data_IF_097746485202
#
_entry.id   IF_097746485202
#
_cell.length_a   1.000
_cell.length_b   1.000
_cell.length_c   1.000
_cell.angle_alpha   90.00
_cell.angle_beta   90.00
_cell.angle_gamma   90.00
#
_symmetry.space_group_name_H-M   'P 1'
#
loop_
_entity.id
_entity.type
_entity.pdbx_description
1 polymer ?
#
# COMPACT_ATOMS: atom_id res chain seq x y z
N UNK A 1 -52.68 -17.92 -59.88
CA UNK A 1 -52.12 -17.48 -58.65
C UNK A 1 -52.02 -15.89 -58.35
N UNK A 2 -52.47 -15.42 -57.73
CA UNK A 2 -52.41 -13.79 -57.38
C UNK A 2 -50.64 -13.65 -56.67
N UNK A 3 -50.45 -12.83 -57.14
CA UNK A 3 -48.97 -12.88 -57.10
C UNK A 3 -48.95 -11.26 -55.50
N UNK A 4 -48.85 -11.70 -54.52
CA UNK A 4 -48.52 -11.00 -53.26
C UNK A 4 -47.48 -9.77 -53.53
N UNK A 5 -47.93 -8.87 -53.73
CA UNK A 5 -47.39 -7.40 -53.65
C UNK A 5 -46.48 -7.51 -52.74
N UNK A 6 -45.20 -7.29 -52.86
CA UNK A 6 -44.41 -7.04 -51.63
C UNK A 6 -44.42 -5.55 -50.56
N UNK A 7 -44.81 -5.43 -49.30
CA UNK A 7 -44.83 -4.57 -48.55
C UNK A 7 -43.87 -3.46 -49.00
N UNK A 8 -43.71 -2.40 -49.26
CA UNK A 8 -42.70 -1.55 -49.17
C UNK A 8 -42.47 -0.61 -47.72
N UNK A 9 -41.23 -1.17 -46.93
CA UNK A 9 -40.97 -0.35 -45.81
C UNK A 9 -40.07 0.34 -46.58
N UNK A 10 -40.30 1.98 -45.43
CA UNK A 10 -38.92 3.03 -45.52
C UNK A 10 -37.52 2.55 -44.72
N UNK A 11 -36.67 3.00 -45.33
CA UNK A 11 -35.73 3.30 -43.97
C UNK A 11 -35.79 4.87 -43.74
N UNK A 12 -35.25 4.97 -42.13
CA UNK A 12 -35.39 6.19 -41.29
C UNK A 12 -33.64 6.74 -41.44
N UNK A 13 -33.22 7.49 -41.69
CA UNK A 13 -31.54 8.57 -41.95
C UNK A 13 -32.01 9.51 -41.16
N UNK A 14 -31.02 10.68 -40.31
CA UNK A 14 -31.29 11.44 -39.95
C UNK A 14 -32.70 12.09 -39.52
N UNK A 15 -33.58 11.44 -39.04
CA UNK A 15 -34.89 11.52 -39.08
C UNK A 15 -35.92 11.40 -40.01
N UNK A 16 -35.28 11.17 -40.99
CA UNK A 16 -36.04 11.73 -42.44
C UNK A 16 -36.54 9.95 -42.94
N UNK A 17 -37.90 9.36 -43.56
CA UNK A 17 -38.14 8.32 -43.99
C UNK A 17 -37.58 7.95 -45.95
N UNK A 18 -36.76 7.44 -45.73
CA UNK A 18 -36.00 7.28 -47.01
C UNK A 18 -37.09 5.81 -47.81
N UNK A 19 -37.62 6.85 -48.81
CA UNK A 19 -38.42 6.11 -50.07
C UNK A 19 -37.55 5.84 -51.24
N UNK A 20 -36.68 6.47 -51.64
CA UNK A 20 -35.93 5.97 -52.82
C UNK A 20 -34.62 6.28 -52.62
N UNK A 21 -33.41 6.07 -53.83
CA UNK A 21 -32.24 6.54 -53.84
C UNK A 21 -32.08 8.09 -54.13
N UNK A 22 -33.01 8.84 -54.18
CA UNK A 22 -32.87 9.99 -53.96
C UNK A 22 -32.37 10.91 -52.67
N UNK A 23 -33.61 10.47 -52.55
CA UNK A 23 -34.25 10.31 -50.73
C UNK A 23 -32.83 10.18 -50.01
N UNK A 24 -32.20 8.90 -50.72
CA UNK A 24 -30.62 8.33 -49.40
C UNK A 24 -30.02 9.07 -49.87
N UNK A 25 -29.54 9.73 -51.12
CA UNK A 25 -28.35 10.66 -51.18
C UNK A 25 -28.30 11.87 -50.60
N UNK A 26 -29.56 12.54 -50.71
CA UNK A 26 -30.16 13.92 -49.74
C UNK A 26 -30.17 13.71 -48.19
N UNK A 27 -30.49 12.37 -47.75
CA UNK A 27 -30.39 12.36 -46.21
C UNK A 27 -29.26 11.30 -46.17
N UNK A 28 -28.47 11.02 -46.25
CA UNK A 28 -27.34 10.45 -46.45
C UNK A 28 -26.55 10.61 -44.98
N UNK A 29 -26.61 8.95 -43.85
CA UNK A 29 -26.05 9.08 -42.80
C UNK A 29 -25.22 7.60 -42.61
N UNK A 30 -24.05 7.61 -43.11
CA UNK A 30 -22.93 6.59 -43.12
C UNK A 30 -23.12 5.72 -42.26
N UNK A 31 -22.96 5.94 -40.84
CA UNK A 31 -23.23 4.94 -39.80
C UNK A 31 -24.17 4.45 -39.63
N UNK A 32 -25.63 5.01 -39.78
CA UNK A 32 -26.88 4.40 -39.66
C UNK A 32 -27.10 3.39 -41.22
N UNK A 33 -26.54 4.02 -42.14
CA UNK A 33 -26.30 2.72 -43.40
C UNK A 33 -25.31 1.78 -43.04
N UNK A 34 -24.38 1.94 -42.20
CA UNK A 34 -23.85 0.68 -42.01
C UNK A 34 -24.63 -0.03 -41.14
N UNK A 35 -25.27 0.19 -39.92
CA UNK A 35 -26.43 -0.79 -39.28
C UNK A 35 -27.53 -1.06 -40.19
N UNK A 36 -27.88 -0.45 -41.37
CA UNK A 36 -28.42 -1.27 -41.94
C UNK A 36 -27.98 -2.22 -43.01
N UNK A 37 -26.86 -2.49 -43.78
CA UNK A 37 -26.02 -2.95 -44.04
C UNK A 37 -25.88 -4.60 -43.24
N UNK A 38 -24.99 -4.45 -41.99
CA UNK A 38 -24.86 -5.13 -41.40
C UNK A 38 -26.25 -6.42 -40.64
N UNK A 39 -26.89 -5.67 -40.66
CA UNK A 39 -28.62 -6.27 -40.49
C UNK A 39 -29.20 -6.52 -41.17
N UNK A 40 -28.75 -6.69 -42.51
CA UNK A 40 -29.47 -7.31 -43.85
C UNK A 40 -30.57 -6.21 -43.93
N UNK A 41 -30.82 -5.54 -43.46
CA UNK A 41 -31.95 -4.96 -43.36
C UNK A 41 -31.82 -3.34 -45.00
N UNK A 42 -30.58 -3.09 -45.55
CA UNK A 42 -30.33 -2.39 -46.68
C UNK A 42 -30.55 -3.58 -48.07
N UNK A 43 -30.17 -4.75 -48.19
CA UNK A 43 -30.54 -5.66 -48.90
C UNK A 43 -31.76 -5.74 -49.44
N UNK A 44 -32.70 -6.29 -47.87
CA UNK A 44 -34.26 -6.07 -48.30
C UNK A 44 -34.83 -4.80 -48.85
N UNK A 45 -34.35 -3.42 -48.33
CA UNK A 45 -34.87 -2.72 -48.57
C UNK A 45 -35.08 -2.68 -50.05
N UNK A 46 -33.29 -2.46 -50.92
CA UNK A 46 -33.26 -2.63 -52.12
C UNK A 46 -34.26 -3.31 -52.82
N UNK A 47 -33.67 -4.72 -52.38
CA UNK A 47 -34.69 -6.30 -52.91
C UNK A 47 -36.40 -5.82 -53.19
N UNK A 48 -36.76 -5.26 -52.25
CA UNK A 48 -38.20 -4.69 -52.11
C UNK A 48 -38.79 -3.93 -53.20
N UNK A 49 -37.77 -2.71 -53.40
CA UNK A 49 -38.05 -1.88 -54.78
C UNK A 49 -37.75 -1.85 -55.88
N UNK A 50 -36.63 -3.24 -56.01
CA UNK A 50 -36.33 -3.53 -57.72
C UNK A 50 -35.18 -2.63 -57.93
N UNK A 51 -34.31 -2.17 -56.92
CA UNK A 51 -32.95 -1.79 -56.90
C UNK A 51 -31.69 -2.72 -57.03
N UNK A 52 -31.59 -3.58 -58.00
CA UNK A 52 -31.57 -4.97 -58.78
C UNK A 52 -29.67 -4.50 -58.55
N UNK A 53 -29.09 -3.31 -59.61
CA UNK A 53 -27.70 -2.94 -59.99
C UNK A 53 -27.35 -2.92 -58.22
N UNK A 54 -27.50 -2.01 -57.61
CA UNK A 54 -27.26 -1.28 -56.16
C UNK A 54 -27.38 -2.72 -55.14
N UNK A 55 -28.05 -3.46 -55.20
CA UNK A 55 -28.46 -4.56 -54.73
C UNK A 55 -27.25 -5.69 -54.69
N UNK A 56 -27.01 -6.00 -55.70
CA UNK A 56 -25.76 -6.67 -56.42
C UNK A 56 -24.58 -6.35 -55.61
N UNK A 57 -24.18 -5.06 -56.18
CA UNK A 57 -22.99 -4.29 -55.05
C UNK A 57 -23.16 -4.12 -53.85
N UNK A 58 -24.12 -3.61 -53.26
CA UNK A 58 -24.27 -4.29 -51.91
C UNK A 58 -23.54 -6.10 -51.45
N UNK A 59 -24.41 -6.56 -51.87
CA UNK A 59 -24.29 -7.97 -51.77
C UNK A 59 -22.94 -8.74 -51.59
N UNK A 60 -21.88 -7.60 -53.22
CA UNK A 60 -20.11 -7.94 -52.98
C UNK A 60 -19.41 -7.70 -51.86
N UNK A 61 -20.60 -6.85 -51.06
CA UNK A 61 -19.52 -5.91 -50.46
C UNK A 61 -19.20 -7.14 -49.28
N UNK A 62 -17.95 -7.52 -48.76
CA UNK A 62 -17.72 -9.00 -47.13
C UNK A 62 -17.76 -8.03 -46.40
N UNK A 63 -19.14 -8.76 -45.39
CA UNK A 63 -19.42 -8.30 -44.05
C UNK A 63 -18.50 -8.32 -43.04
N UNK A 64 -16.98 -8.91 -43.39
CA UNK A 64 -16.00 -9.45 -42.85
C UNK A 64 -15.16 -7.75 -42.75
N UNK A 65 -15.50 -7.47 -43.83
CA UNK A 65 -14.07 -6.81 -43.78
C UNK A 65 -13.97 -5.27 -42.91
N UNK A 66 -13.13 -4.79 -43.14
CA UNK A 66 -12.58 -3.76 -41.73
C UNK A 66 -13.97 -2.54 -42.10
N UNK A 67 -14.08 -1.67 -40.89
CA UNK A 67 -15.18 -0.69 -40.69
C UNK A 67 -15.15 0.44 -42.06
N UNK A 68 -13.63 1.00 -41.95
CA UNK A 68 -13.39 1.72 -42.84
C UNK A 68 -13.33 1.08 -44.64
N UNK A 69 -13.37 0.22 -45.21
CA UNK A 69 -13.48 -0.46 -46.19
C UNK A 69 -15.01 -0.53 -46.60
N UNK A 70 -16.02 -1.26 -45.61
CA UNK A 70 -17.17 -1.02 -45.53
C UNK A 70 -17.99 0.28 -46.10
N UNK A 71 -17.64 1.04 -45.12
CA UNK A 71 -18.04 2.48 -45.17
C UNK A 71 -17.80 3.06 -46.59
N UNK A 72 -16.24 3.19 -46.99
CA UNK A 72 -15.89 3.26 -48.30
C UNK A 72 -16.99 2.88 -49.63
N UNK A 73 -16.93 1.47 -49.63
CA UNK A 73 -17.85 1.13 -50.54
C UNK A 73 -19.14 1.31 -50.38
N UNK A 74 -19.96 1.36 -49.20
CA UNK A 74 -20.85 1.95 -49.21
C UNK A 74 -21.67 3.46 -49.99
N UNK A 75 -20.61 4.14 -49.56
CA UNK A 75 -20.70 5.66 -50.10
C UNK A 75 -20.44 5.88 -51.85
N UNK A 76 -19.63 4.88 -51.96
CA UNK A 76 -19.32 4.55 -53.41
C UNK A 76 -20.84 3.86 -54.22
N UNK A 77 -21.14 2.89 -53.97
CA UNK A 77 -21.99 2.59 -54.42
C UNK A 77 -23.44 3.29 -54.33
N UNK A 78 -23.52 4.08 -53.86
CA UNK A 78 -24.83 4.96 -53.26
C UNK A 78 -24.13 6.96 -53.71
N UNK A 79 -22.87 7.27 -54.64
CA UNK A 79 -22.52 8.15 -55.00
C UNK A 79 -22.75 9.36 -53.46
N UNK A 80 -22.28 9.24 -52.68
CA UNK A 80 -22.54 10.20 -51.28
C UNK A 80 -21.27 10.38 -51.46
N UNK A 81 -20.78 11.83 -50.54
CA UNK A 81 -19.72 12.58 -50.23
C UNK A 81 -18.68 11.28 -49.61
N UNK A 82 -17.85 11.42 -50.34
CA UNK A 82 -16.44 11.22 -49.21
C UNK A 82 -16.13 11.82 -47.94
N UNK A 83 -16.54 12.89 -48.12
CA UNK A 83 -15.47 13.95 -47.18
C UNK A 83 -16.46 13.70 -45.52
N UNK A 84 -17.62 13.47 -45.47
CA UNK A 84 -18.67 13.21 -44.16
C UNK A 84 -17.78 11.49 -43.81
N UNK A 85 -17.50 10.69 -44.92
CA UNK A 85 -16.71 9.31 -44.25
C UNK A 85 -15.89 9.53 -43.94
N UNK A 86 -15.15 9.95 -44.68
CA UNK A 86 -13.64 10.38 -43.98
C UNK A 86 -13.46 10.96 -42.90
N UNK A 87 -14.15 12.22 -42.28
CA UNK A 87 -14.57 12.27 -41.00
C UNK A 87 -15.21 11.15 -39.99
N UNK A 88 -15.96 9.97 -40.21
CA UNK A 88 -16.63 9.32 -39.43
C UNK A 88 -15.28 8.09 -39.16
N UNK A 89 -14.57 8.24 -40.24
CA UNK A 89 -13.61 7.00 -39.89
C UNK A 89 -12.05 7.42 -39.08
N UNK A 90 -11.93 8.84 -39.40
CA UNK A 90 -11.26 9.87 -37.97
C UNK A 90 -11.86 9.45 -36.83
N UNK A 91 -13.00 9.61 -36.74
CA UNK A 91 -13.47 9.90 -35.66
C UNK A 91 -13.60 8.53 -34.64
N UNK A 92 -14.19 7.69 -35.84
CA UNK A 92 -13.76 6.16 -34.82
C UNK A 92 -12.35 5.69 -34.50
N UNK A 93 -11.49 6.16 -35.48
CA UNK A 93 -9.82 5.87 -35.06
C UNK A 93 -9.99 6.55 -34.03
N UNK A 94 -9.69 7.74 -33.75
CA UNK A 94 -9.59 8.62 -32.60
C UNK A 94 -10.23 7.87 -31.36
N UNK A 95 -11.61 7.51 -31.55
CA UNK A 95 -12.36 6.91 -30.06
C UNK A 95 -11.51 5.55 -30.06
N UNK A 96 -10.96 4.53 -31.08
CA UNK A 96 -10.56 3.62 -30.47
C UNK A 96 -8.98 3.63 -29.90
N UNK A 97 -8.28 4.64 -30.73
CA UNK A 97 -7.30 5.10 -29.75
C UNK A 97 -7.24 5.10 -28.36
N UNK A 98 -8.42 5.81 -27.89
CA UNK A 98 -8.36 6.47 -26.73
C UNK A 98 -9.07 5.44 -25.76
N UNK A 99 -9.57 4.46 -26.29
CA UNK A 99 -10.00 2.96 -25.58
C UNK A 99 -8.99 2.09 -25.44
N UNK A 100 -8.35 2.19 -26.53
CA UNK A 100 -7.13 1.14 -26.12
C UNK A 100 -6.03 2.35 -25.31
N UNK A 101 -5.98 3.01 -25.11
CA UNK A 101 -4.79 3.87 -24.13
C UNK A 101 -5.22 3.66 -23.04
N UNK A 102 -6.73 4.00 -22.45
CA UNK A 102 -7.45 3.85 -21.17
C UNK A 102 -7.30 2.37 -20.88
N UNK A 103 -7.66 0.92 -21.64
CA UNK A 103 -7.19 0.00 -20.96
C UNK A 103 -5.59 -0.37 -20.68
N UNK A 104 -4.65 0.06 -21.58
CA UNK A 104 -3.25 -0.11 -21.10
C UNK A 104 -2.94 0.75 -19.63
N UNK A 105 -4.03 1.64 -19.74
CA UNK A 105 -3.59 2.48 -17.96
C UNK A 105 -3.96 1.42 -17.10
N UNK A 106 -5.17 0.74 -17.66
CA UNK A 106 -6.53 -0.22 -16.09
C UNK A 106 -5.68 -1.12 -16.27
N UNK A 107 -4.68 -1.80 -17.39
CA UNK A 107 -4.27 -2.83 -17.02
C UNK A 107 -2.46 -2.47 -16.03
N UNK A 108 -1.86 -1.54 -16.40
CA UNK A 108 -0.81 -0.88 -15.66
C UNK A 108 -1.13 -1.26 -14.23
N UNK A 109 -2.49 -0.31 -13.88
CA UNK A 109 -2.78 -0.15 -12.33
C UNK A 109 -3.67 -1.66 -11.84
N UNK A 110 -4.04 -2.07 -12.35
CA UNK A 110 -4.38 -3.44 -11.70
C UNK A 110 -2.81 -4.59 -11.35
N UNK A 111 -1.91 -3.83 -12.32
CA UNK A 111 -0.26 -4.87 -12.00
C UNK A 111 0.34 -4.32 -10.93
N UNK A 112 0.22 -2.74 -10.88
CA UNK A 112 0.75 -1.98 -9.72
C UNK A 112 -0.17 -2.42 -8.17
N UNK A 113 -1.68 -2.54 -8.78
CA UNK A 113 -2.17 -2.88 -7.36
C UNK A 113 -1.59 -4.51 -6.55
N UNK A 114 -1.50 -5.55 -7.57
CA UNK A 114 -1.49 -6.72 -7.12
C UNK A 114 0.01 -7.00 -6.46
N UNK A 115 0.85 -5.96 -7.16
CA UNK A 115 2.12 -5.57 -6.80
C UNK A 115 2.38 -5.34 -4.81
N UNK A 116 1.51 -4.11 -4.81
CA UNK A 116 1.07 -3.49 -3.78
C UNK A 116 0.33 -4.64 -2.53
N UNK A 117 -0.58 -5.18 -3.15
CA UNK A 117 -1.13 -5.92 -2.13
C UNK A 117 -0.33 -6.91 -1.69
N UNK A 118 1.04 -8.18 -2.90
CA UNK A 118 1.49 -8.99 -2.55
C UNK A 118 2.36 -8.09 -1.62
N UNK A 119 3.28 -7.11 -1.62
CA UNK A 119 4.09 -6.57 -0.94
C UNK A 119 3.08 -6.45 0.64
N UNK A 120 2.52 -5.94 0.97
CA UNK A 120 1.22 -5.10 1.96
C UNK A 120 1.02 -6.57 2.42
N UNK A 121 0.84 -7.81 1.74
CA UNK A 121 0.40 -8.81 2.62
C UNK A 121 1.36 -9.74 3.71
N UNK A 122 2.68 -9.93 2.68
CA UNK A 122 4.42 -10.29 3.04
C UNK A 122 5.08 -9.56 4.53
N UNK A 123 4.37 -8.43 4.42
CA UNK A 123 4.46 -7.35 5.70
C UNK A 123 3.50 -7.81 6.76
N UNK A 124 2.31 -8.19 6.80
CA UNK A 124 1.31 -8.19 7.55
C UNK A 124 1.45 -9.56 8.21
N UNK A 125 2.14 -10.54 7.33
CA UNK A 125 3.00 -11.82 8.00
C UNK A 125 3.56 -12.00 8.89
N UNK A 126 4.72 -10.76 8.70
CA UNK A 126 5.64 -10.56 9.10
C UNK A 126 5.34 -10.08 10.63
N UNK A 127 4.81 -9.34 10.48
CA UNK A 127 4.04 -8.14 11.59
C UNK A 127 3.45 -9.02 12.26
N UNK A 128 3.02 -10.01 12.39
CA UNK A 128 1.71 -10.78 13.11
C UNK A 128 2.53 -12.20 13.35
N UNK A 129 3.74 -12.41 13.20
CA UNK A 129 4.82 -13.37 13.93
C UNK A 129 5.53 -12.49 14.86
N UNK A 130 5.76 -11.40 14.73
CA UNK A 130 6.62 -10.88 15.63
C UNK A 130 5.59 -10.39 17.15
N UNK A 131 4.03 -9.51 16.57
CA UNK A 131 3.11 -9.39 17.75
C UNK A 131 2.43 -10.88 17.90
N UNK A 132 2.80 -11.81 18.28
CA UNK A 132 2.43 -12.99 18.90
C UNK A 132 1.64 -12.97 20.09
N UNK A 133 0.83 -13.60 20.89
CA UNK A 133 -0.13 -13.44 21.89
C UNK A 133 1.12 -13.72 22.98
N UNK A 134 2.02 -14.72 22.87
CA UNK A 134 2.65 -15.07 24.02
C UNK A 134 3.79 -15.19 23.40
N UNK A 135 4.66 -15.14 24.18
CA UNK A 135 6.27 -14.71 24.52
C UNK A 135 6.79 -15.90 25.16
N UNK A 136 8.11 -16.29 24.73
CA UNK A 136 9.17 -16.65 25.89
C UNK A 136 10.40 -16.41 25.27
N UNK A 137 11.48 -16.98 26.09
CA UNK A 137 12.55 -16.12 26.21
C UNK A 137 13.15 -16.85 24.85
N UNK A 138 13.36 -18.04 24.32
CA UNK A 138 13.28 -18.26 23.04
C UNK A 138 13.18 -17.95 21.97
N UNK A 139 12.10 -16.88 21.93
CA UNK A 139 11.79 -16.32 20.98
C UNK A 139 12.44 -14.89 20.35
N UNK A 140 13.28 -14.55 21.15
CA UNK A 140 13.98 -13.13 21.06
C UNK A 140 14.89 -13.09 19.74
N UNK A 141 15.57 -14.56 19.54
CA UNK A 141 16.37 -14.43 17.97
C UNK A 141 15.52 -14.39 17.03
N UNK A 142 14.22 -14.97 16.89
CA UNK A 142 13.65 -14.90 15.46
C UNK A 142 12.93 -13.69 15.93
N UNK A 143 12.66 -13.12 16.60
CA UNK A 143 11.79 -11.68 16.56
C UNK A 143 13.00 -10.55 16.03
N UNK A 144 14.65 -10.83 16.55
CA UNK A 144 15.54 -9.85 16.00
C UNK A 144 15.44 -10.01 14.71
N UNK A 145 15.59 -11.47 14.22
CA UNK A 145 15.25 -11.64 12.44
C UNK A 145 14.47 -10.85 11.50
N UNK A 146 12.97 -11.24 12.47
CA UNK A 146 12.10 -10.28 11.37
C UNK A 146 12.03 -9.20 11.66
N UNK A 147 12.70 -8.57 13.01
CA UNK A 147 13.09 -7.18 12.92
C UNK A 147 13.76 -6.20 12.64
N UNK A 148 14.60 -7.20 11.85
CA UNK A 148 15.82 -7.19 10.86
C UNK A 148 15.12 -7.06 8.83
N UNK A 149 14.13 -7.83 9.06
CA UNK A 149 13.40 -8.10 7.60
C UNK A 149 12.72 -6.54 7.72
N UNK A 150 11.80 -6.24 8.94
CA UNK A 150 11.07 -5.39 8.51
C UNK A 150 12.29 -4.11 8.26
N UNK A 151 12.92 -3.75 9.13
CA UNK A 151 14.01 -2.73 8.78
C UNK A 151 14.58 -2.68 7.57
N UNK A 152 15.28 -3.82 7.08
CA UNK A 152 15.64 -3.98 5.69
C UNK A 152 14.38 -3.87 4.59
N UNK A 153 13.92 -4.44 4.32
CA UNK A 153 12.56 -4.62 3.22
C UNK A 153 11.41 -4.03 3.30
N UNK A 154 10.70 -3.51 4.65
CA UNK A 154 9.65 -2.80 5.12
C UNK A 154 9.69 -1.52 5.84
N UNK A 155 10.63 -0.80 6.12
CA UNK A 155 10.90 0.17 6.54
C UNK A 155 9.94 1.19 6.37
N UNK A 156 9.33 1.39 5.15
CA UNK A 156 8.63 2.49 4.30
C UNK A 156 6.93 2.05 5.27
N UNK A 157 6.93 1.15 4.97
CA UNK A 157 5.32 0.57 5.68
C UNK A 157 5.49 1.01 7.46
N UNK A 158 6.25 0.32 7.20
CA UNK A 158 6.70 0.34 8.98
C UNK A 158 7.09 1.82 9.65
N UNK A 159 7.42 2.76 9.01
CA UNK A 159 7.30 4.01 9.50
C UNK A 159 6.25 4.45 9.55
N UNK A 160 5.06 4.16 8.77
CA UNK A 160 3.64 4.47 8.54
C UNK A 160 2.65 4.28 9.69
N UNK A 161 3.07 3.15 10.27
CA UNK A 161 2.38 2.23 11.11
C UNK A 161 2.89 2.11 12.62
N UNK A 162 4.09 2.38 12.77
CA UNK A 162 4.78 2.21 13.83
C UNK A 162 4.01 2.05 15.37
N UNK A 163 3.03 3.64 14.85
CA UNK A 163 2.17 3.86 16.65
C UNK A 163 1.11 2.63 16.34
N UNK A 164 0.76 2.15 15.85
CA UNK A 164 -0.26 1.45 15.64
C UNK A 164 0.32 -0.37 16.17
N UNK A 165 1.64 -0.05 15.29
CA UNK A 165 2.29 -1.34 16.03
C UNK A 165 2.93 -1.58 18.02
N UNK A 166 2.91 -0.09 18.11
CA UNK A 166 3.88 -0.23 19.20
C UNK A 166 2.77 0.02 20.13
N UNK A 167 1.32 0.37 20.14
CA UNK A 167 0.63 0.04 20.68
C UNK A 167 -0.16 -1.55 21.61
N UNK A 168 -0.65 -2.16 20.10
CA UNK A 168 -0.19 -3.36 20.05
C UNK A 168 0.61 -4.38 20.48
N UNK A 169 1.95 -3.88 20.22
CA UNK A 169 3.35 -4.52 21.10
C UNK A 169 2.85 -4.19 22.55
N UNK A 170 2.80 -3.09 23.18
CA UNK A 170 2.37 -2.74 24.39
C UNK A 170 1.43 -3.80 24.70
N UNK A 171 0.28 -4.25 23.99
CA UNK A 171 -0.41 -5.40 25.05
C UNK A 171 -0.84 -6.95 25.07
N UNK A 172 0.23 -7.50 23.86
CA UNK A 172 0.97 -8.46 23.81
C UNK A 172 2.21 -8.78 23.95
N UNK A 173 3.30 -7.59 23.54
CA UNK A 173 4.50 -8.19 24.26
C UNK A 173 5.28 -7.51 23.72
N UNK A 174 5.59 -6.55 24.94
CA UNK A 174 6.24 -5.30 25.45
C UNK A 174 7.49 -5.23 25.46
N UNK A 175 8.28 -6.60 25.47
CA UNK A 175 9.66 -6.71 24.78
C UNK A 175 9.81 -6.36 23.41
N UNK A 176 9.05 -6.40 22.29
CA UNK A 176 9.23 -6.36 21.49
C UNK A 176 9.63 -4.42 21.36
N UNK A 177 9.05 -3.84 22.32
CA UNK A 177 9.37 -2.76 22.07
C UNK A 177 10.85 -2.22 22.71
N UNK A 178 11.15 -2.68 23.26
CA UNK A 178 12.26 -2.58 24.35
C UNK A 178 13.65 -3.48 23.19
N UNK A 179 13.42 -4.51 21.95
CA UNK A 179 14.62 -4.80 21.38
C UNK A 179 14.20 -3.77 19.87
N UNK A 180 12.91 -3.23 19.38
CA UNK A 180 12.99 -1.77 17.98
C UNK A 180 14.01 -1.06 19.36
N UNK A 181 13.84 -0.38 20.12
CA UNK A 181 13.71 0.91 20.72
C UNK A 181 15.61 0.32 20.82
N UNK A 182 16.17 -0.70 21.43
CA UNK A 182 17.94 -1.05 20.84
C UNK A 182 18.63 -0.79 19.42
N UNK A 183 17.68 -1.04 18.20
CA UNK A 183 17.73 -0.73 16.88
C UNK A 183 17.99 0.54 16.64
N UNK A 184 19.23 1.54 16.08
CA UNK A 184 19.36 2.64 16.35
C UNK A 184 18.30 3.10 15.29
N UNK A 185 17.90 2.49 13.82
CA UNK A 185 17.77 2.98 12.90
C UNK A 185 15.70 3.01 13.28
N UNK A 186 15.60 2.12 13.38
CA UNK A 186 13.80 1.74 13.99
C UNK A 186 13.43 2.46 15.54
N UNK A 187 14.38 2.85 16.15
CA UNK A 187 14.37 3.73 17.32
C UNK A 187 14.17 5.69 16.91
N UNK A 188 15.05 5.55 15.77
CA UNK A 188 15.07 7.00 15.01
C UNK A 188 13.17 7.17 14.96
N UNK A 189 12.47 6.26 14.49
CA UNK A 189 11.48 6.14 14.17
C UNK A 189 10.43 7.29 15.05
N UNK A 190 10.33 6.87 16.17
CA UNK A 190 10.24 7.25 17.63
C UNK A 190 9.92 8.96 17.70
N UNK A 191 11.68 9.41 17.29
CA UNK A 191 12.06 10.76 18.03
C UNK A 191 12.38 11.46 16.92
N UNK A 192 12.66 10.50 15.84
CA UNK A 192 12.97 11.83 14.16
C UNK A 192 11.51 12.26 14.01
N UNK A 193 11.27 13.62 13.82
CA UNK A 193 10.00 14.42 13.32
C UNK A 193 10.17 14.47 11.92
N UNK A 194 11.12 14.00 11.09
CA UNK A 194 11.45 14.46 9.52
C UNK A 194 11.17 13.26 8.53
N UNK A 195 10.67 12.43 9.25
CA UNK A 195 10.59 10.90 8.16
C UNK A 195 9.73 10.99 7.32
N UNK A 196 8.50 11.95 7.23
CA UNK A 196 7.75 12.44 6.09
C UNK A 196 8.08 13.87 5.71
N UNK A 197 9.65 13.86 5.17
CA UNK A 197 9.90 14.91 4.28
C UNK A 197 8.88 15.70 3.40
N UNK A 198 8.83 16.90 4.09
CA UNK A 198 8.66 17.83 3.04
C UNK A 198 6.81 17.87 3.27
N UNK A 199 5.68 17.47 4.18
CA UNK A 199 4.65 18.22 3.60
C UNK A 199 4.78 19.76 4.36
N UNK A 200 4.76 20.17 3.21
CA UNK A 200 5.29 21.74 3.22
C UNK A 200 3.71 22.43 3.80
N UNK A 201 4.40 22.88 5.09
CA UNK A 201 3.25 23.37 5.53
C UNK A 201 3.33 24.88 5.81
N UNK A 202 3.02 25.42 4.50
CA UNK A 202 2.23 26.87 4.72
C UNK A 202 0.90 26.83 5.35
N UNK A 203 0.01 25.93 5.77
CA UNK A 203 -0.87 26.21 6.45
C UNK A 203 -1.43 24.77 7.10
N UNK A 204 -0.82 24.53 8.41
CA UNK A 204 -1.18 23.41 9.31
C UNK A 204 -2.55 22.68 9.09
N UNK A 205 -2.65 21.77 7.74
CA UNK A 205 -4.26 20.48 7.89
C UNK A 205 -4.21 20.18 9.28
N UNK A 206 -5.51 19.61 8.72
CA UNK A 206 -5.77 18.70 10.32
C UNK A 206 -5.33 17.33 9.80
N UNK A 207 -4.96 16.97 8.95
CA UNK A 207 -3.93 15.77 8.65
C UNK A 207 -3.12 15.58 9.06
N UNK A 208 -2.00 17.21 9.44
CA UNK A 208 -0.77 17.76 9.76
C UNK A 208 -0.93 17.08 11.48
N UNK A 209 -2.09 17.84 11.96
CA UNK A 209 -2.21 17.77 13.03
C UNK A 209 -2.10 15.72 13.82
N UNK A 210 -2.89 15.74 13.30
CA UNK A 210 -3.54 14.05 13.14
C UNK A 210 -1.90 13.20 13.37
N UNK A 211 -1.63 13.20 12.41
CA UNK A 211 0.20 12.85 12.32
C UNK A 211 0.90 13.30 13.95
N UNK A 212 0.89 14.68 13.82
CA UNK A 212 1.36 14.75 15.38
C UNK A 212 0.85 14.20 16.50
N UNK A 213 -0.51 14.56 16.66
CA UNK A 213 -0.88 13.83 17.36
C UNK A 213 -1.07 12.40 18.19
N UNK A 214 -0.37 11.57 16.96
CA UNK A 214 -0.51 9.92 17.10
C UNK A 214 1.11 9.28 17.34
N UNK A 215 2.11 10.49 16.79
CA UNK A 215 2.94 10.52 17.30
C UNK A 215 3.35 10.31 18.98
N UNK A 216 2.98 11.58 19.04
CA UNK A 216 2.92 11.82 20.88
C UNK A 216 2.67 10.86 21.80
N UNK A 217 1.71 10.17 21.22
CA UNK A 217 0.84 9.04 21.46
C UNK A 217 2.14 7.91 21.70
N UNK A 218 2.21 7.60 20.21
CA UNK A 218 3.57 6.53 20.38
C UNK A 218 4.70 6.67 21.42
N UNK A 219 5.10 7.93 21.16
CA UNK A 219 6.07 8.54 22.32
C UNK A 219 5.80 7.97 23.52
N UNK A 220 4.81 8.62 23.82
CA UNK A 220 3.90 8.03 25.20
C UNK A 220 4.10 6.66 25.46
N UNK A 221 3.69 6.00 24.42
CA UNK A 221 3.53 4.64 25.06
C UNK A 221 4.96 3.66 24.89
N UNK A 222 5.94 3.88 24.07
CA UNK A 222 7.16 3.69 24.30
C UNK A 222 8.14 4.68 25.42
N UNK A 223 7.73 5.38 26.26
CA UNK A 223 7.97 5.86 27.05
C UNK A 223 7.77 5.38 28.65
N UNK A 224 6.26 5.19 28.42
CA UNK A 224 5.66 3.96 29.45
C UNK A 224 6.27 2.74 29.04
N UNK A 225 6.84 2.47 28.33
CA UNK A 225 7.36 0.99 28.17
C UNK A 225 8.01 0.42 29.74
N UNK A 226 8.92 1.68 29.43
CA UNK A 226 9.48 1.24 31.58
C UNK A 226 9.16 1.03 32.32
N UNK A 227 7.86 1.98 32.50
CA UNK A 227 6.50 1.85 33.91
C UNK A 227 5.85 0.38 33.21
N UNK A 228 5.68 -0.29 31.91
CA UNK A 228 4.97 -1.20 31.53
C UNK A 228 5.92 -2.55 31.80
N UNK A 229 6.95 -2.51 31.41
CA UNK A 229 8.21 -3.68 31.42
C UNK A 229 8.66 -3.71 32.95
N UNK A 230 8.62 -3.05 33.70
CA UNK A 230 8.89 -2.49 35.66
C UNK A 230 7.58 -3.33 35.97
N UNK A 231 6.56 -3.16 36.03
CA UNK A 231 5.62 -3.59 36.21
C UNK A 231 5.07 -4.82 35.56
N UNK A 232 5.29 -5.62 34.50
CA UNK A 232 5.38 -6.80 33.88
C UNK A 232 6.56 -8.29 34.26
N UNK A 233 7.77 -7.58 34.67
CA UNK A 233 8.71 -8.33 35.59
C UNK A 233 8.15 -8.99 36.54
N UNK A 234 7.49 -8.21 37.41
CA UNK A 234 7.02 -8.77 38.53
C UNK A 234 5.91 -9.98 38.25
N UNK A 235 5.34 -10.23 37.12
CA UNK A 235 4.61 -11.48 36.82
C UNK A 235 5.37 -12.48 35.84
N UNK A 236 6.88 -12.81 35.46
CA UNK A 236 6.98 -14.02 35.17
C UNK A 236 7.04 -14.19 33.85
N UNK A 237 6.33 -13.05 33.15
CA UNK A 237 6.33 -13.22 31.43
C UNK A 237 7.44 -12.50 30.67
N UNK A 238 8.54 -11.74 31.13
CA UNK A 238 9.34 -11.36 30.44
C UNK A 238 10.94 -12.04 31.24
N UNK A 239 11.66 -12.07 29.89
CA UNK A 239 13.09 -12.50 30.11
C UNK A 239 14.13 -11.43 30.54
N UNK A 240 13.37 -11.34 32.06
CA UNK A 240 13.91 -10.13 32.59
C UNK A 240 15.11 -10.65 33.32
N UNK A 241 16.11 -10.75 33.58
CA UNK A 241 17.30 -10.82 35.03
C UNK A 241 17.46 -10.07 35.53
N UNK A 242 17.32 -10.26 36.76
CA UNK A 242 16.97 -9.40 37.78
C UNK A 242 18.40 -9.67 39.05
N UNK A 243 18.71 -8.67 39.26
CA UNK A 243 20.40 -9.01 39.87
C UNK A 243 19.77 -7.90 41.13
N UNK A 244 19.88 -9.01 42.45
CA UNK A 244 19.47 -8.29 44.04
C UNK A 244 20.41 -8.16 44.67
N UNK A 245 21.07 -6.61 45.19
CA UNK A 245 22.40 -6.85 46.21
C UNK A 245 22.51 -7.79 47.18
N UNK A 246 23.60 -7.26 47.45
CA UNK A 246 24.20 -8.25 48.50
C UNK A 246 24.59 -6.46 49.49
N UNK A 247 24.79 -6.97 51.18
CA UNK A 247 25.56 -6.43 51.82
C UNK A 247 26.92 -6.15 51.26
N UNK A 248 27.67 -7.07 51.03
CA UNK A 248 29.04 -6.65 50.59
C UNK A 248 29.10 -5.84 49.02
N UNK A 249 28.27 -5.71 48.59
CA UNK A 249 28.09 -5.02 46.82
C UNK A 249 28.02 -3.61 47.10
N UNK A 250 27.57 -3.55 48.56
CA UNK A 250 26.73 -1.81 48.53
C UNK A 250 28.06 -0.72 48.18
N UNK A 251 27.20 -0.40 47.70
CA UNK A 251 28.60 1.23 46.82
C UNK A 251 29.75 1.20 46.29
N UNK A 252 29.86 -0.25 45.70
CA UNK A 252 30.69 -0.52 45.01
C UNK A 252 30.00 -1.25 43.61
N UNK A 253 30.95 -0.24 42.65
CA UNK A 253 30.57 -0.68 40.94
C UNK A 253 30.98 -2.20 40.69
N UNK A 254 30.05 -3.40 40.50
CA UNK A 254 30.31 -4.83 40.43
C UNK A 254 29.91 -4.86 39.09
N UNK A 255 30.85 -5.85 38.23
CA UNK A 255 30.65 -6.58 37.19
C UNK A 255 29.57 -7.46 36.84
N UNK A 256 28.72 -7.64 36.31
CA UNK A 256 27.31 -8.54 35.95
C UNK A 256 27.22 -9.30 34.80
N UNK A 257 27.68 -8.32 33.85
CA UNK A 257 27.81 -9.40 32.69
C UNK A 257 29.02 -8.79 31.61
N UNK A 258 29.86 -9.81 31.03
CA UNK A 258 30.92 -9.24 30.35
C UNK A 258 30.94 -8.41 29.30
N UNK A 259 31.66 -7.78 29.08
CA UNK A 259 32.42 -7.26 27.79
C UNK A 259 31.71 -8.08 26.48
N UNK A 260 31.07 -7.59 25.33
CA UNK A 260 30.27 -8.40 24.07
C UNK A 260 29.38 -8.82 24.28
N UNK A 261 28.44 -8.86 25.41
CA UNK A 261 27.06 -9.28 25.44
C UNK A 261 26.16 -7.82 25.76
N UNK A 262 25.82 -7.86 24.45
CA UNK A 262 24.46 -6.52 24.65
C UNK A 262 23.07 -6.50 25.53
N UNK A 263 23.04 -6.13 26.47
CA UNK A 263 22.00 -5.95 27.33
C UNK A 263 21.31 -4.32 27.19
N UNK A 264 20.52 -4.63 27.87
CA UNK A 264 18.97 -3.53 27.51
C UNK A 264 18.84 -3.19 29.63
N UNK A 265 19.55 -2.13 30.50
CA UNK A 265 18.74 -1.76 31.35
C UNK A 265 17.76 -1.30 31.00
N UNK A 266 16.13 -1.67 32.19
CA UNK A 266 14.69 -1.54 32.15
C UNK A 266 14.09 -1.23 33.34
N UNK A 267 15.14 -1.54 34.27
CA UNK A 267 14.82 -1.05 36.11
C UNK A 267 16.01 -0.97 36.78
N UNK A 268 15.91 -0.20 37.37
CA UNK A 268 16.85 0.20 38.40
C UNK A 268 16.10 1.05 39.69
N UNK A 269 16.83 0.43 40.87
CA UNK A 269 16.41 1.01 42.18
C UNK A 269 16.62 2.83 42.16
N UNK A 270 15.97 3.48 42.89
CA UNK A 270 16.36 4.85 42.82
C UNK A 270 17.34 4.74 43.92
N UNK A 271 18.77 5.90 43.21
CA UNK A 271 19.98 5.67 43.88
C UNK A 271 21.22 5.01 43.96
N UNK A 272 20.53 3.44 42.76
CA UNK A 272 21.60 2.61 42.52
C UNK A 272 22.19 3.40 41.03
N UNK A 273 23.42 2.96 40.46
CA UNK A 273 23.86 3.04 39.14
C UNK A 273 24.58 2.14 38.75
N UNK A 274 24.41 2.19 37.66
CA UNK A 274 25.20 1.16 36.22
C UNK A 274 26.03 1.51 35.36
N UNK A 275 26.55 0.76 34.73
CA UNK A 275 27.64 1.38 33.70
C UNK A 275 27.90 0.00 32.07
N UNK A 276 28.29 0.44 31.19
CA UNK A 276 29.46 -0.87 30.59
C UNK A 276 30.15 -1.44 31.55
N UNK A 277 30.73 -2.90 30.98
CA UNK A 277 31.31 -3.58 31.99
C UNK A 277 32.93 -2.97 31.63
N UNK A 278 33.33 -3.13 33.36
CA UNK A 278 34.59 -2.41 33.08
C UNK A 278 34.76 -0.76 33.75
N UNK A 279 33.02 -0.12 34.15
CA UNK A 279 32.88 0.42 34.70
C UNK A 279 33.55 0.27 36.16
N UNK A 280 34.52 0.87 36.44
CA UNK A 280 34.96 1.24 37.64
C UNK A 280 34.51 2.40 38.62
N UNK A 281 34.12 3.45 37.92
CA UNK A 281 33.82 4.82 39.23
C UNK A 281 32.94 5.41 38.75
N UNK A 282 32.28 6.27 39.39
CA UNK A 282 30.80 6.92 39.62
C UNK A 282 30.53 8.09 38.32
N UNK A 283 31.41 8.50 37.77
CA UNK A 283 31.87 10.12 36.62
C UNK A 283 31.77 8.71 35.35
N UNK A 284 31.28 7.58 35.00
CA UNK A 284 31.22 6.92 34.01
C UNK A 284 29.82 6.39 34.12
N UNK A 285 29.33 6.23 34.84
CA UNK A 285 28.21 5.35 35.29
C UNK A 285 26.68 6.03 35.23
N UNK A 286 25.64 5.75 35.16
CA UNK A 286 24.56 5.92 34.42
C UNK A 286 23.20 5.77 35.73
N UNK A 287 22.58 6.73 36.18
CA UNK A 287 21.41 6.28 36.99
C UNK A 287 19.53 6.08 36.38
N UNK A 288 18.90 6.33 37.53
CA UNK A 288 17.45 5.75 36.30
C UNK A 288 16.92 6.71 35.27
N UNK A 289 17.61 8.08 35.27
CA UNK A 289 17.50 9.23 33.63
C UNK A 289 18.02 8.38 32.83
N UNK A 290 18.89 7.60 32.78
CA UNK A 290 19.65 7.09 31.59
C UNK A 290 18.56 6.08 30.97
N UNK A 291 18.17 5.56 31.47
CA UNK A 291 16.98 4.41 30.96
C UNK A 291 16.15 4.78 30.28
N UNK A 292 15.61 6.33 30.11
CA UNK A 292 14.70 6.87 29.07
C UNK A 292 15.50 7.04 27.84
N UNK A 293 16.77 6.53 27.55
CA UNK A 293 17.65 7.07 26.17
C UNK A 293 17.67 5.91 25.48
N UNK A 294 17.40 4.26 26.28
CA UNK A 294 16.72 3.11 25.63
C UNK A 294 18.31 2.27 24.76
N UNK A 295 19.80 3.21 25.72
CA UNK A 295 20.88 2.63 24.90
C UNK A 295 21.45 1.15 25.53
N UNK A 296 21.53 0.55 24.85
CA UNK A 296 22.05 -0.85 24.91
C UNK A 296 23.88 -0.93 25.39
N UNK A 297 23.71 -0.99 26.52
CA UNK A 297 25.22 -1.46 27.52
C UNK A 297 25.92 -2.62 26.60
N UNK A 298 27.22 -2.52 26.79
CA UNK A 298 28.35 -3.24 26.12
C UNK A 298 28.61 -3.76 27.47
N UNK A 299 27.73 -4.87 28.08
CA UNK A 299 28.38 -5.71 29.24
C UNK A 299 27.55 -5.03 29.95
N UNK A 300 27.70 -5.28 31.22
CA UNK A 300 26.97 -4.63 32.38
C UNK A 300 27.74 -4.59 33.47
N UNK A 301 27.82 -3.46 34.66
CA UNK A 301 28.31 -2.84 35.85
C UNK A 301 27.49 -2.13 36.23
N UNK A 302 27.25 -2.63 37.80
CA UNK A 302 25.88 -2.35 38.98
C UNK A 302 26.48 -2.19 40.13
N UNK A 303 25.96 -0.62 40.48
CA UNK A 303 26.54 -0.44 41.82
C UNK A 303 24.88 -0.20 43.01
N UNK A 304 24.89 -1.20 43.77
CA UNK A 304 23.84 -1.05 44.74
C UNK A 304 23.87 0.42 45.93
N UNK A 305 23.09 1.06 45.97
CA UNK A 305 22.82 1.96 47.07
C UNK A 305 22.10 1.73 48.80
N UNK A 306 21.73 0.18 48.81
CA UNK A 306 21.33 -0.11 49.68
C UNK A 306 20.91 -2.03 49.63
N UNK A 307 20.61 -2.66 50.57
CA UNK A 307 20.54 -4.08 50.53
C UNK A 307 18.81 -4.75 49.89
N UNK A 308 17.92 -3.97 49.71
CA UNK A 308 16.86 -3.96 48.97
C UNK A 308 17.13 -3.35 47.59
N UNK A 309 18.45 -3.28 47.14
CA UNK A 309 19.17 -2.56 45.79
C UNK A 309 18.52 -4.09 44.93
N UNK A 310 17.67 -3.54 43.72
CA UNK A 310 17.57 -4.17 42.61
C UNK A 310 17.66 -4.15 40.98
N UNK A 311 18.47 -4.38 40.01
CA UNK A 311 18.65 -4.15 38.77
C UNK A 311 18.23 -5.02 38.02
N UNK A 312 17.49 -4.62 36.89
CA UNK A 312 16.46 -5.84 35.70
C UNK A 312 17.12 -5.59 34.23
N UNK A 313 17.42 -6.50 33.79
CA UNK A 313 18.36 -5.89 32.39
C UNK A 313 17.97 -7.31 31.58
N UNK A 314 17.87 -7.14 30.46
CA UNK A 314 17.36 -7.66 29.09
C UNK A 314 18.17 -8.18 28.15
N UNK A 315 19.19 -9.34 27.94
CA UNK A 315 19.88 -9.08 26.54
C UNK A 315 19.28 -9.45 24.89
N UNK A 316 19.85 -8.26 24.66
CA UNK A 316 19.34 -7.85 23.62
C UNK A 316 20.48 -7.49 22.13
#
# INVERSE_FOLDING_TARGET
MGEKKPILFNLELDHYQIRDLDDLRDHFEIQKLYVYFTSGTLERWLKNRGYLDELKDVELINKKDTFENVLIKLAEIFRTDSEEVLQVIKDEEFVQREINNAKKILEKQQECSEIIEGYVSEYIEVRGKILKPRFFKSDIPEIKDLLLIIKKKYLSIFSIEVCDFIMDAKELSPIVIALMLCDKDIRKLFWDTDLYGNIIDEDETEMTKLVKKRKAEARKAATGLIETVASLSTRSQLPVTYVKATSLQLGKMNSIVPAGQKVLVIYLRYGDRYGDAGCIDSEDSYDSQHLKSFIPNDGLCYCPNDVESELGYIEV
#
